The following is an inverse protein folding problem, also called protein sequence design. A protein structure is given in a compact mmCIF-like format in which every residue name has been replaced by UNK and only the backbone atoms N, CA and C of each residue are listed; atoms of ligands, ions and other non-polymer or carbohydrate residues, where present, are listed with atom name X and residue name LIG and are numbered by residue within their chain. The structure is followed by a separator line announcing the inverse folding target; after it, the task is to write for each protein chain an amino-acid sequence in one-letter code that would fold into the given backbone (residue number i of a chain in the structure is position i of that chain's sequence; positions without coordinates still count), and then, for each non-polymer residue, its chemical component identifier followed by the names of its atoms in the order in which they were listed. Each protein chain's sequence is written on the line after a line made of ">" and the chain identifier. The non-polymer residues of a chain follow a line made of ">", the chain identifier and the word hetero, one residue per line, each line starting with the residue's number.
data_IF_430437476479
#
_entry.id   IF_430437476479
#
_cell.length_a   1.000
_cell.length_b   1.000
_cell.length_c   1.000
_cell.angle_alpha   90.00
_cell.angle_beta   90.00
_cell.angle_gamma   90.00
#
_symmetry.space_group_name_H-M   'P 1'
#
loop_
_entity.id
_entity.type
_entity.pdbx_description
1 polymer ?
#
# COMPACT_ATOMS: atom_id res chain seq x y z
N UNK A 1 4.94 -23.14 -11.73
CA UNK A 1 3.96 -23.57 -11.05
C UNK A 1 3.64 -23.93 -9.84
N UNK A 2 4.74 -25.05 -9.33
CA UNK A 2 4.71 -25.42 -8.24
C UNK A 2 5.27 -24.85 -7.05
N UNK A 3 5.85 -23.44 -7.46
CA UNK A 3 6.75 -22.76 -6.36
C UNK A 3 5.78 -21.57 -5.18
N UNK A 4 4.99 -21.93 -5.65
CA UNK A 4 3.93 -21.12 -4.53
C UNK A 4 3.81 -19.80 -4.51
N UNK A 5 4.88 -18.75 -5.57
CA UNK A 5 4.69 -17.48 -5.93
C UNK A 5 3.24 -16.54 -6.50
N UNK A 6 2.81 -17.28 -6.98
CA UNK A 6 1.20 -17.23 -7.76
C UNK A 6 0.59 -17.05 -6.28
N UNK A 7 0.64 -18.02 -5.62
CA UNK A 7 -0.14 -18.03 -4.02
C UNK A 7 -0.02 -16.53 -3.47
N UNK A 8 1.69 -16.52 -2.81
CA UNK A 8 1.61 -15.29 -2.38
C UNK A 8 0.85 -14.07 -3.04
N UNK A 9 1.46 -13.88 -4.41
CA UNK A 9 0.76 -12.23 -5.51
C UNK A 9 -0.70 -12.49 -5.12
N UNK A 10 -1.29 -13.65 -5.25
CA UNK A 10 -2.47 -13.34 -4.44
C UNK A 10 -3.57 -12.78 -3.40
N UNK A 11 -2.44 -13.52 -2.38
CA UNK A 11 -2.40 -13.43 -1.58
C UNK A 11 -2.19 -11.72 -1.07
N UNK A 12 -0.73 -11.37 -1.51
CA UNK A 12 -0.73 -9.91 -1.28
C UNK A 12 -1.60 -8.92 -2.12
N UNK A 13 -2.41 -8.87 -3.25
CA UNK A 13 -3.42 -8.67 -4.06
C UNK A 13 -4.57 -8.48 -3.27
N UNK A 14 -4.59 -9.81 -2.76
CA UNK A 14 -6.12 -9.62 -2.13
C UNK A 14 -6.17 -8.59 -0.32
N UNK A 15 -4.96 -9.01 -0.17
CA UNK A 15 -4.99 -8.00 1.05
C UNK A 15 -5.08 -6.31 0.45
N UNK A 16 -4.49 -6.35 -0.62
CA UNK A 16 -4.30 -4.74 -1.09
C UNK A 16 -5.61 -4.05 -1.34
N UNK A 17 -6.65 -5.67 -2.11
CA UNK A 17 -7.73 -4.58 -2.72
C UNK A 17 -8.90 -4.40 -1.65
N UNK A 18 -10.03 -3.48 -2.00
CA UNK A 18 -10.85 -3.26 -0.85
C UNK A 18 -11.79 -4.62 -0.42
N UNK A 19 -12.04 -4.62 0.52
CA UNK A 19 -12.49 -6.45 1.28
C UNK A 19 -13.89 -6.14 0.64
N UNK A 20 -14.99 -5.21 0.00
CA UNK A 20 -16.30 -5.17 -0.59
C UNK A 20 -15.92 -4.75 -2.26
N UNK A 21 -14.94 -4.82 -2.66
CA UNK A 21 -14.45 -4.92 -3.99
C UNK A 21 -15.80 -6.43 -4.63
N UNK A 22 -16.39 -5.78 -6.10
CA UNK A 22 -16.80 -6.75 -6.95
C UNK A 22 -15.86 -8.23 -6.97
N UNK A 23 -16.33 -9.11 -6.76
CA UNK A 23 -15.35 -10.38 -7.24
C UNK A 23 -14.86 -10.37 -8.52
N UNK A 24 -15.43 -9.80 -9.84
CA UNK A 24 -14.92 -9.77 -10.81
C UNK A 24 -13.78 -8.66 -11.28
N UNK A 25 -13.51 -7.67 -10.08
CA UNK A 25 -12.57 -6.98 -9.62
C UNK A 25 -11.13 -7.51 -9.64
N UNK A 26 -11.17 -8.32 -8.95
CA UNK A 26 -10.14 -8.95 -7.80
C UNK A 26 -9.75 -10.01 -8.86
N UNK A 27 -10.72 -11.01 -9.34
CA UNK A 27 -10.41 -11.63 -10.98
C UNK A 27 -9.26 -10.91 -12.24
N UNK A 28 -9.78 -9.69 -12.28
CA UNK A 28 -9.08 -8.69 -13.29
C UNK A 28 -7.64 -8.45 -13.03
N UNK A 29 -7.52 -8.10 -11.84
CA UNK A 29 -6.31 -7.83 -11.11
C UNK A 29 -5.41 -9.38 -11.18
N UNK A 30 -5.69 -10.31 -10.80
CA UNK A 30 -5.26 -11.50 -10.90
C UNK A 30 -4.39 -11.83 -11.81
N UNK A 31 -5.76 -12.35 -12.97
CA UNK A 31 -5.65 -12.06 -14.40
C UNK A 31 -4.64 -11.70 -14.62
N UNK A 32 -4.40 -10.27 -14.50
CA UNK A 32 -3.51 -9.55 -15.67
C UNK A 32 -1.69 -9.15 -14.69
N UNK A 33 -1.92 -9.55 -13.24
CA UNK A 33 -0.67 -10.10 -12.43
C UNK A 33 -0.71 -11.26 -12.84
N UNK A 34 -0.91 -12.38 -13.20
CA UNK A 34 -0.38 -13.32 -13.51
C UNK A 34 -0.07 -13.52 -14.72
N UNK A 35 -0.62 -13.27 -16.30
CA UNK A 35 -0.62 -13.30 -17.18
C UNK A 35 0.22 -12.41 -18.23
N UNK A 36 0.15 -11.09 -17.14
CA UNK A 36 1.19 -9.76 -18.23
C UNK A 36 2.36 -9.52 -17.41
N UNK A 37 2.44 -9.19 -16.20
CA UNK A 37 3.23 -8.84 -15.19
C UNK A 37 4.07 -10.14 -14.70
N UNK A 38 4.02 -11.50 -15.05
CA UNK A 38 4.89 -12.53 -14.69
C UNK A 38 5.00 -13.40 -15.72
N UNK A 39 4.35 -13.58 -17.02
CA UNK A 39 4.13 -15.16 -17.53
C UNK A 39 4.50 -14.28 -18.52
N UNK A 40 4.45 -13.22 -19.06
CA UNK A 40 4.81 -12.93 -20.20
C UNK A 40 6.27 -12.67 -20.70
N UNK A 41 7.20 -12.65 -19.33
CA UNK A 41 8.49 -11.71 -18.87
C UNK A 41 9.41 -13.32 -18.69
N UNK A 42 8.67 -14.94 -18.98
CA UNK A 42 9.75 -16.34 -18.82
C UNK A 42 9.17 -16.58 -17.36
N UNK A 43 8.02 -15.84 -16.43
CA UNK A 43 7.78 -16.53 -15.03
C UNK A 43 8.78 -16.28 -14.04
N UNK A 44 9.10 -16.81 -12.92
CA UNK A 44 9.82 -16.92 -11.59
C UNK A 44 10.80 -16.19 -11.90
N UNK A 45 11.79 -14.91 -11.47
CA UNK A 45 13.18 -14.10 -11.15
C UNK A 45 13.46 -13.67 -12.58
N UNK A 46 12.29 -13.55 -13.46
CA UNK A 46 12.56 -12.44 -14.64
C UNK A 46 11.23 -11.00 -15.13
N UNK A 47 10.29 -11.27 -13.71
CA UNK A 47 9.33 -10.23 -13.73
C UNK A 47 10.50 -8.95 -13.27
N UNK A 48 10.04 -7.87 -14.29
CA UNK A 48 10.47 -6.75 -14.13
C UNK A 48 9.93 -6.14 -13.35
N UNK A 49 8.75 -6.39 -13.14
CA UNK A 49 8.07 -5.37 -11.58
C UNK A 49 7.54 -6.62 -10.78
N UNK A 50 7.19 -5.95 -9.71
CA UNK A 50 6.25 -6.53 -8.52
C UNK A 50 4.76 -7.09 -9.30
N UNK A 51 4.49 -8.32 -9.44
CA UNK A 51 3.41 -8.51 -10.06
C UNK A 51 1.99 -8.34 -9.53
N UNK A 52 1.69 -8.43 -7.84
CA UNK A 52 0.92 -7.80 -7.95
C UNK A 52 0.29 -6.59 -7.50
N UNK A 53 1.47 -5.87 -7.48
CA UNK A 53 1.70 -3.79 -7.47
C UNK A 53 0.98 -3.81 -8.83
N UNK A 54 1.27 -4.28 -9.88
CA UNK A 54 1.57 -4.43 -11.72
C UNK A 54 -0.76 -4.44 -11.59
N UNK A 55 -1.12 -5.93 -11.45
CA UNK A 55 -2.61 -5.94 -11.09
C UNK A 55 -3.27 -5.10 -10.84
N UNK A 56 -3.03 -4.30 -8.92
CA UNK A 56 -3.15 -3.43 -8.38
C UNK A 56 -3.42 -2.29 -8.79
N UNK A 57 -2.10 -1.52 -10.00
CA UNK A 57 -1.80 -0.09 -10.35
C UNK A 57 -2.90 -0.15 -11.42
N UNK A 58 -3.36 -1.57 -12.15
CA UNK A 58 -3.73 -1.53 -13.00
C UNK A 58 -5.56 -1.54 -12.99
N UNK A 59 -6.31 -1.91 -11.99
CA UNK A 59 -7.28 -1.90 -11.46
C UNK A 59 -7.74 -0.53 -10.94
N UNK A 60 -6.81 -0.05 -9.87
CA UNK A 60 -7.30 1.01 -9.46
C UNK A 60 -7.24 2.39 -10.78
N UNK A 61 -6.51 2.55 -11.47
CA UNK A 61 -6.62 3.13 -12.81
C UNK A 61 -7.85 3.00 -13.47
N UNK A 62 -8.58 1.36 -14.08
CA UNK A 62 -9.20 1.42 -14.74
C UNK A 62 -10.59 1.28 -13.99
N UNK A 63 -10.85 1.08 -12.95
CA UNK A 63 -11.38 0.72 -11.76
C UNK A 63 -11.67 1.54 -10.80
N UNK A 64 -11.40 3.20 -10.92
CA UNK A 64 -11.38 4.06 -9.79
C UNK A 64 -12.22 3.88 -8.38
N UNK A 65 -13.37 3.59 -8.96
CA UNK A 65 -14.77 4.07 -8.45
C UNK A 65 -14.75 2.55 -7.27
N UNK A 66 -14.52 1.72 -7.96
CA UNK A 66 -14.49 0.06 -7.05
C UNK A 66 -13.42 0.08 -6.11
N UNK A 67 -12.36 0.91 -6.54
CA UNK A 67 -11.08 0.71 -5.32
C UNK A 67 -11.37 2.07 -4.45
N UNK A 68 -12.07 3.06 -4.68
CA UNK A 68 -12.30 3.79 -3.37
C UNK A 68 -13.29 4.20 -2.67
N UNK A 69 -14.34 3.63 -3.13
CA UNK A 69 -15.96 3.46 -2.20
C UNK A 69 -16.16 2.38 -1.48
N UNK A 70 -15.34 1.13 -1.89
CA UNK A 70 -15.81 -0.38 -1.54
C UNK A 70 -14.90 -0.83 -0.47
N UNK A 71 -14.32 0.24 0.26
CA UNK A 71 -13.59 0.09 1.93
C UNK A 71 -14.09 -0.18 2.86
N UNK A 72 -14.01 -0.88 4.00
CA UNK A 72 -14.56 -1.30 5.05
C UNK A 72 -14.63 0.19 6.04
N UNK A 73 -15.64 0.01 6.89
CA UNK A 73 -15.84 0.94 7.67
C UNK A 73 -15.28 0.53 9.22
N UNK A 74 -14.41 1.28 9.89
CA UNK A 74 -14.40 0.51 11.30
C UNK A 74 -15.55 0.24 12.29
N UNK A 75 -15.60 -1.41 12.76
CA UNK A 75 -16.48 -1.90 13.14
C UNK A 75 -17.20 -1.07 14.50
N UNK A 76 -16.22 -0.22 15.31
CA UNK A 76 -17.36 0.58 15.95
C UNK A 76 -18.03 1.67 15.40
N UNK A 77 -18.10 2.27 14.61
CA UNK A 77 -18.68 3.21 13.90
C UNK A 77 -20.29 2.51 13.25
N UNK A 78 -20.01 1.25 13.28
CA UNK A 78 -21.32 0.18 13.03
C UNK A 78 -22.23 0.15 13.75
N UNK A 79 -23.55 0.48 13.71
CA UNK A 79 -24.61 0.03 14.61
C UNK A 79 -25.10 -1.41 14.47
N UNK A 80 -24.19 -2.13 12.94
CA UNK A 80 -24.28 -3.60 13.56
C UNK A 80 -23.62 -3.82 12.81
N UNK A 81 -22.89 -5.09 13.17
CA UNK A 81 -21.52 -5.74 12.29
C UNK A 81 -21.94 -6.35 11.58
N UNK A 82 -20.98 -6.40 9.99
CA UNK A 82 -21.58 -7.27 8.72
C UNK A 82 -21.03 -8.24 8.90
N UNK A 83 -22.24 -9.30 8.54
CA UNK A 83 -22.26 -10.94 8.93
C UNK A 83 -21.66 -10.91 7.77
N UNK A 84 -20.72 -12.56 7.80
CA UNK A 84 -20.22 -13.01 6.85
C UNK A 84 -21.23 -13.52 5.62
N UNK A 85 -22.35 -13.71 5.63
CA UNK A 85 -23.36 -13.56 4.61
C UNK A 85 -23.38 -12.50 3.60
N UNK A 86 -23.91 -11.17 4.60
CA UNK A 86 -23.56 -9.93 4.08
C UNK A 86 -22.55 -9.51 2.86
N UNK A 87 -21.37 -10.01 3.56
CA UNK A 87 -20.10 -9.60 2.88
C UNK A 87 -20.15 -10.33 1.85
N UNK A 88 -20.49 -11.32 1.45
CA UNK A 88 -20.37 -12.67 0.64
C UNK A 88 -21.19 -11.76 -0.70
N UNK A 89 -22.67 -11.56 -0.26
CA UNK A 89 -23.62 -11.04 -0.92
C UNK A 89 -22.82 -9.57 -1.63
N UNK A 90 -22.50 -9.20 -1.00
CA UNK A 90 -21.89 -7.37 -1.28
C UNK A 90 -20.76 -7.84 -2.21
N UNK A 91 -19.96 -8.98 -2.38
CA UNK A 91 -18.67 -9.17 -3.58
C UNK A 91 -19.93 -9.68 -4.39
N UNK A 92 -20.77 -10.56 -4.74
CA UNK A 92 -21.14 -11.22 -5.80
C UNK A 92 -22.01 -10.14 -6.14
N UNK A 93 -21.95 -8.72 -6.06
CA UNK A 93 -23.13 -7.58 -6.45
C UNK A 93 -24.34 -7.57 -5.86
N UNK A 94 -24.66 -7.94 -4.58
CA UNK A 94 -26.00 -7.62 -3.88
C UNK A 94 -25.64 -6.17 -3.16
N UNK A 95 -26.78 -5.69 -2.70
CA UNK A 95 -26.83 -4.18 -2.00
C UNK A 95 -25.93 -4.43 -1.04
N UNK A 96 -24.89 -3.05 -0.72
CA UNK A 96 -24.30 -2.93 0.14
C UNK A 96 -25.23 -1.87 0.98
N UNK A 97 -25.43 -2.21 2.15
CA UNK A 97 -25.72 -1.17 3.34
C UNK A 97 -25.43 0.03 3.74
N UNK A 98 -26.19 0.89 3.67
CA UNK A 98 -25.44 2.12 3.68
C UNK A 98 -24.38 2.23 5.23
N UNK A 99 -23.50 2.40 5.15
CA UNK A 99 -22.49 2.27 6.35
C UNK A 99 -21.42 1.64 6.42
N UNK A 100 -21.44 0.20 5.57
CA UNK A 100 -20.90 -0.66 5.79
C UNK A 100 -19.35 -0.30 4.85
N UNK A 101 -19.58 0.45 4.00
CA UNK A 101 -18.40 0.83 3.07
C UNK A 101 -18.13 2.34 3.17
N UNK A 102 -17.07 2.95 3.15
CA UNK A 102 -16.42 4.25 3.48
C UNK A 102 -15.44 4.55 2.67
N UNK A 103 -15.15 5.84 2.69
CA UNK A 103 -14.14 6.35 2.63
C UNK A 103 -12.62 6.26 3.43
N UNK A 104 -11.32 6.18 3.05
CA UNK A 104 -10.06 5.83 3.87
C UNK A 104 -9.83 7.09 4.62
N UNK A 105 -9.73 7.00 5.82
CA UNK A 105 -8.96 8.17 6.31
C UNK A 105 -7.73 9.01 5.43
N UNK A 106 -7.16 8.40 4.59
CA UNK A 106 -5.79 9.35 3.69
C UNK A 106 -6.65 10.10 2.52
N UNK A 107 -7.71 9.67 2.27
CA UNK A 107 -8.88 9.85 1.56
C UNK A 107 -9.92 11.17 2.16
N UNK A 108 -10.29 10.73 3.13
CA UNK A 108 -11.05 11.50 4.37
C UNK A 108 -10.36 12.95 4.19
N UNK A 109 -8.87 12.83 4.94
CA UNK A 109 -7.97 13.68 5.46
C UNK A 109 -7.67 14.58 3.92
N UNK A 110 -7.23 14.05 2.92
CA UNK A 110 -6.91 14.91 1.80
C UNK A 110 -8.07 15.79 0.49
N UNK A 111 -8.98 15.39 0.92
CA UNK A 111 -10.24 15.78 0.52
C UNK A 111 -10.98 17.01 1.30
N UNK A 112 -10.97 16.80 2.88
CA UNK A 112 -11.42 17.29 3.89
C UNK A 112 -10.55 18.66 4.02
N UNK A 113 -9.38 18.77 3.93
CA UNK A 113 -8.72 19.31 4.32
C UNK A 113 -7.91 20.58 3.70
N UNK A 114 -8.67 20.39 2.26
CA UNK A 114 -9.04 21.68 1.27
C UNK A 114 -9.71 22.61 1.48
N UNK A 115 -10.58 22.04 2.56
CA UNK A 115 -12.03 23.42 2.99
C UNK A 115 -12.29 23.47 4.33
N UNK A 116 -11.01 23.05 4.94
CA UNK A 116 -11.52 23.28 6.40
C UNK A 116 -10.31 22.58 7.24
N UNK A 117 -9.74 23.61 8.41
CA UNK A 117 -8.54 22.95 9.44
C UNK A 117 -8.62 21.61 9.82
N UNK A 118 -6.78 20.90 10.03
CA UNK A 118 -6.96 19.89 10.40
C UNK A 118 -7.64 19.46 11.88
N UNK A 119 -7.85 20.64 12.92
CA UNK A 119 -8.57 20.61 14.01
C UNK A 119 -10.22 19.87 13.91
N UNK A 120 -10.82 20.29 12.83
CA UNK A 120 -11.74 20.04 11.71
C UNK A 120 -12.27 18.67 11.52
N UNK A 121 -11.17 18.51 10.85
CA UNK A 121 -10.90 17.22 9.76
C UNK A 121 -10.80 16.15 10.72
N UNK A 122 -9.97 15.81 12.08
CA UNK A 122 -9.88 15.04 12.59
C UNK A 122 -11.10 14.84 14.01
N UNK A 123 -12.03 15.77 13.83
CA UNK A 123 -13.35 15.40 14.37
C UNK A 123 -14.02 14.32 13.86
N UNK A 124 -13.99 14.07 12.11
CA UNK A 124 -14.54 13.11 12.02
C UNK A 124 -14.08 11.89 12.72
N UNK A 125 -15.27 10.99 12.27
CA UNK A 125 -15.33 9.57 13.43
C UNK A 125 -14.48 8.90 12.98
N UNK A 126 -13.44 9.21 11.37
CA UNK A 126 -13.26 8.04 10.65
C UNK A 126 -11.52 7.98 11.16
N UNK A 127 -11.07 8.87 11.97
CA UNK A 127 -10.11 9.17 12.98
C UNK A 127 -9.75 9.18 14.31
N UNK A 128 -10.81 9.02 14.92
CA UNK A 128 -11.49 8.40 15.78
C UNK A 128 -10.44 9.46 17.36
N UNK A 129 -9.09 9.10 17.62
CA UNK A 129 -8.23 9.79 18.79
C UNK A 129 -7.30 10.55 18.06
N UNK A 130 -7.47 10.68 16.44
CA UNK A 130 -6.57 11.56 15.69
C UNK A 130 -5.54 10.76 14.91
N UNK A 131 -5.97 9.54 14.81
CA UNK A 131 -4.69 8.81 13.72
C UNK A 131 -5.40 7.83 12.80
N UNK A 132 -7.02 7.40 12.90
CA UNK A 132 -7.34 6.85 11.73
C UNK A 132 -7.62 5.11 12.72
N UNK A 133 -8.89 5.33 13.01
CA UNK A 133 -9.89 4.22 13.72
C UNK A 133 -9.83 3.17 13.11
N UNK A 134 -9.06 1.70 13.91
CA UNK A 134 -9.10 0.49 13.11
C UNK A 134 -7.60 0.61 12.37
N UNK A 135 -7.62 1.40 11.62
CA UNK A 135 -6.11 1.75 10.29
C UNK A 135 -5.07 1.47 11.02
N UNK A 136 -4.62 1.80 11.89
CA UNK A 136 -3.28 2.11 13.24
C UNK A 136 -3.49 0.44 13.83
N UNK A 137 -4.06 -0.35 14.05
CA UNK A 137 -4.41 -1.70 14.46
C UNK A 137 -3.52 -2.55 13.35
N UNK A 138 -4.24 -2.12 12.40
CA UNK A 138 -3.76 -3.07 10.87
C UNK A 138 -2.50 -2.96 10.75
N UNK A 139 -2.04 -1.63 10.62
CA UNK A 139 -0.90 -0.78 10.34
C UNK A 139 0.06 -1.87 11.47
N UNK A 140 -0.15 -1.83 12.42
CA UNK A 140 0.67 -2.21 13.73
C UNK A 140 0.91 -3.67 13.80
N UNK A 141 -0.15 -4.78 13.59
CA UNK A 141 -0.03 -6.02 12.83
C UNK A 141 1.09 -6.24 11.60
N UNK A 142 0.82 -5.44 10.90
CA UNK A 142 1.72 -5.51 9.75
C UNK A 142 3.04 -5.37 10.23
N UNK A 143 3.49 -3.97 10.92
CA UNK A 143 4.43 -3.84 11.73
C UNK A 143 5.33 -4.72 12.16
N UNK A 144 4.24 -5.46 13.06
CA UNK A 144 4.71 -6.82 14.14
C UNK A 144 4.81 -8.03 12.79
N UNK A 145 4.44 -8.87 12.00
CA UNK A 145 4.86 -9.35 10.84
C UNK A 145 5.93 -9.54 10.60
N UNK A 146 6.50 -7.76 10.05
CA UNK A 146 7.22 -7.14 9.42
C UNK A 146 8.71 -7.65 9.97
N UNK A 147 8.85 -7.75 11.66
CA UNK A 147 9.47 -7.14 12.44
C UNK A 147 10.13 -8.76 12.68
N UNK A 148 8.88 -9.85 12.68
CA UNK A 148 9.07 -11.35 12.42
C UNK A 148 10.10 -11.55 11.40
N UNK A 149 9.61 -11.02 10.06
CA UNK A 149 10.33 -11.13 8.99
C UNK A 149 11.65 -11.17 8.63
N UNK A 150 12.56 -9.81 9.92
CA UNK A 150 13.58 -8.93 9.67
C UNK A 150 13.92 -9.93 11.02
N UNK A 151 13.69 -10.55 11.98
CA UNK A 151 14.21 -11.39 12.97
C UNK A 151 14.71 -12.81 12.88
N UNK A 152 13.51 -13.38 11.41
CA UNK A 152 13.95 -14.73 10.76
C UNK A 152 14.93 -14.63 9.96
N UNK A 153 15.56 -12.87 9.30
CA UNK A 153 16.37 -12.76 8.44
C UNK A 153 15.75 -13.04 7.12
N UNK A 154 15.02 -13.08 6.86
CA UNK A 154 14.29 -13.10 5.66
C UNK A 154 14.17 -12.34 4.65
N UNK A 155 13.94 -11.21 5.19
CA UNK A 155 13.94 -9.74 4.56
C UNK A 155 15.13 -9.00 4.80
N UNK A 156 15.77 -8.15 4.38
CA UNK A 156 16.91 -7.36 4.37
C UNK A 156 16.05 -6.40 5.41
N UNK A 157 16.65 -5.81 6.23
CA UNK A 157 16.04 -4.50 7.36
C UNK A 157 16.44 -3.27 6.44
N UNK A 158 17.32 -2.68 5.54
CA UNK A 158 17.97 -1.63 4.87
C UNK A 158 16.77 -1.51 4.11
N UNK A 159 16.12 -2.16 3.49
CA UNK A 159 15.00 -1.54 2.32
C UNK A 159 13.36 -1.03 2.90
N UNK A 160 12.82 -2.03 4.08
CA UNK A 160 11.70 -1.43 5.26
C UNK A 160 12.07 -0.08 5.65
N UNK A 161 13.13 -0.03 6.17
CA UNK A 161 14.22 1.38 6.82
C UNK A 161 13.88 2.51 5.86
N UNK A 162 14.70 2.10 4.71
CA UNK A 162 14.57 2.80 3.71
C UNK A 162 12.99 3.25 3.45
N UNK A 163 12.20 2.81 3.26
CA UNK A 163 10.90 3.13 2.80
C UNK A 163 10.20 4.18 4.10
N UNK A 164 10.49 3.74 5.37
CA UNK A 164 10.06 4.10 6.00
C UNK A 164 10.76 5.93 6.64
N UNK A 165 12.23 5.87 6.54
CA UNK A 165 12.64 7.07 6.39
C UNK A 165 12.56 8.10 5.51
N UNK A 166 12.63 7.35 4.17
CA UNK A 166 12.05 8.15 2.98
C UNK A 166 10.43 8.79 2.71
N UNK A 167 9.60 8.09 3.58
CA UNK A 167 8.35 8.91 3.84
C UNK A 167 8.07 9.65 4.85
N UNK A 168 9.12 9.66 5.90
CA UNK A 168 9.18 10.35 7.54
C UNK A 168 9.84 11.55 7.50
N UNK A 169 10.92 11.79 6.69
CA UNK A 169 11.73 12.65 6.99
C UNK A 169 11.09 13.81 5.92
N UNK A 170 10.70 13.79 4.61
CA UNK A 170 10.11 14.42 4.14
C UNK A 170 8.59 14.98 4.63
N UNK A 171 8.02 14.29 5.21
CA UNK A 171 6.41 14.43 6.02
C UNK A 171 7.30 15.18 7.34
N UNK A 172 8.57 14.96 7.75
CA UNK A 172 8.64 16.09 9.23
C UNK A 172 9.61 17.20 8.60
N UNK A 173 9.61 17.63 7.38
CA UNK A 173 10.40 19.02 6.55
C UNK A 173 9.21 19.56 6.41
N UNK A 174 8.76 19.21 5.28
CA UNK A 174 7.90 19.82 4.54
C UNK A 174 6.35 19.78 5.41
N UNK A 175 5.35 18.88 6.25
CA UNK A 175 4.28 18.55 6.57
C UNK A 175 4.15 19.24 8.18
N UNK A 176 5.17 20.21 7.93
CA UNK A 176 5.16 21.49 9.71
C UNK A 176 3.94 21.72 9.68
N UNK A 177 2.93 21.96 8.75
CA UNK A 177 1.39 22.34 8.88
C UNK A 177 0.81 21.40 8.50
N UNK A 178 0.05 21.28 9.68
CA UNK A 178 -1.37 20.11 9.30
C UNK A 178 -2.45 20.17 8.54
N UNK A 179 -2.77 21.57 8.30
CA UNK A 179 -3.59 22.34 8.07
C UNK A 179 -3.36 22.33 6.63
N UNK A 180 -1.79 22.40 5.94
CA UNK A 180 -1.98 22.20 4.38
C UNK A 180 -1.26 20.41 4.11
N UNK A 181 -0.72 19.79 4.99
CA UNK A 181 -0.59 18.58 4.78
C UNK A 181 -0.56 17.85 5.67
N UNK A 182 -0.91 16.19 5.34
CA UNK A 182 -1.19 15.43 6.51
C UNK A 182 -0.12 15.00 7.66
N UNK A 183 -0.29 14.74 8.91
CA UNK A 183 0.63 14.41 10.11
C UNK A 183 1.06 13.45 9.51
N UNK A 184 2.46 13.07 10.15
CA UNK A 184 3.24 12.09 9.85
C UNK A 184 2.89 11.40 10.78
N UNK A 185 1.30 11.10 11.71
CA UNK A 185 0.80 9.94 12.38
C UNK A 185 0.20 9.22 11.14
N UNK A 186 -0.60 10.18 9.97
CA UNK A 186 -1.52 9.40 8.86
C UNK A 186 -0.60 8.70 7.94
N UNK A 187 0.51 9.60 7.70
CA UNK A 187 1.43 8.80 6.78
C UNK A 187 1.80 7.81 6.99
N UNK A 188 2.55 7.51 8.30
CA UNK A 188 2.99 5.79 9.03
C UNK A 188 1.57 5.34 9.03
N UNK A 189 0.19 5.50 9.49
CA UNK A 189 -0.01 4.19 10.44
C UNK A 189 -1.82 4.07 9.61
N UNK A 190 -1.65 5.36 8.42
CA UNK A 190 -2.67 4.64 7.77
C UNK A 190 -2.31 4.54 6.25
N UNK A 191 -3.23 3.86 6.15
CA UNK A 191 -3.47 3.11 4.37
C UNK A 191 -1.87 1.96 4.75
N UNK A 192 -1.66 1.63 3.06
CA UNK A 192 -0.61 0.40 3.37
C UNK A 192 0.85 0.57 3.68
N UNK A 193 0.91 1.90 4.00
CA UNK A 193 2.68 1.94 4.23
C UNK A 193 3.78 0.59 5.33
N UNK A 194 2.66 -0.04 6.05
CA UNK A 194 3.60 -0.75 6.81
C UNK A 194 3.40 -2.05 5.76
N UNK A 195 2.43 -2.61 5.42
CA UNK A 195 2.10 -3.54 4.60
C UNK A 195 3.35 -3.67 3.25
N UNK A 196 3.52 -2.29 2.52
CA UNK A 196 4.14 -1.89 1.51
C UNK A 196 5.74 -1.86 2.31
N UNK A 197 5.97 -1.18 3.27
CA UNK A 197 7.30 -1.80 3.59
C UNK A 197 8.22 -2.69 3.74
N UNK A 198 7.36 -3.38 4.62
CA UNK A 198 7.58 -4.57 4.68
C UNK A 198 7.20 -6.15 4.10
N UNK A 199 6.40 -6.29 3.07
CA UNK A 199 5.81 -7.16 2.30
C UNK A 199 5.84 -7.22 0.77
N UNK A 200 6.01 -5.89 0.21
CA UNK A 200 5.59 -5.52 -1.15
C UNK A 200 7.12 -5.20 -1.65
N UNK A 201 7.38 -4.16 -0.86
CA UNK A 201 9.11 -3.44 -1.09
C UNK A 201 10.23 -4.52 -1.26
N UNK A 202 9.68 -5.60 0.04
CA UNK A 202 11.11 -6.31 0.16
C UNK A 202 10.63 -8.04 -0.79
N UNK A 203 10.48 -7.91 -2.16
CA UNK A 203 10.30 -8.92 -2.91
C UNK A 203 11.78 -8.93 -3.72
N UNK A 204 12.10 -10.46 -3.44
CA UNK A 204 13.67 -10.45 -3.74
C UNK A 204 13.89 -10.61 -5.27
N UNK A 205 12.67 -10.59 -6.34
CA UNK A 205 13.09 -10.70 -7.52
C UNK A 205 13.34 -9.40 -8.22
N UNK A 206 12.44 -8.27 -7.38
CA UNK A 206 12.07 -6.79 -8.47
C UNK A 206 13.05 -5.87 -7.36
N UNK A 207 13.74 -6.61 -6.35
CA UNK A 207 14.29 -5.35 -5.76
C UNK A 207 15.86 -5.52 -5.61
N UNK A 208 16.60 -4.19 -5.52
CA UNK A 208 17.91 -4.53 -5.54
C UNK A 208 18.68 -4.95 -4.77
N UNK A 209 19.83 -5.78 -5.67
CA UNK A 209 21.00 -6.85 -4.74
C UNK A 209 21.47 -5.94 -3.92
N UNK A 210 22.36 -5.28 -4.35
CA UNK A 210 23.62 -4.34 -3.47
C UNK A 210 22.85 -4.05 -1.97
N UNK A 211 23.66 -3.81 -0.71
CA UNK A 211 22.82 -3.41 0.58
C UNK A 211 23.42 -1.89 0.09
N UNK A 212 23.70 -1.17 -0.46
CA UNK A 212 23.92 0.61 -0.63
C UNK A 212 22.67 0.91 -1.32
N UNK A 213 22.07 -0.49 -2.67
CA UNK A 213 21.18 -0.04 -3.31
C UNK A 213 19.94 -0.37 -2.73
N UNK A 214 19.84 -1.56 -2.02
CA UNK A 214 18.35 -1.69 -1.16
C UNK A 214 18.17 -0.67 -0.53
N UNK A 215 19.14 0.42 -0.12
CA UNK A 215 18.52 1.36 1.10
C UNK A 215 18.25 2.87 0.40
N UNK A 216 18.68 2.82 -1.35
CA UNK A 216 18.56 3.65 -1.73
C UNK A 216 17.41 3.48 -2.49
N UNK A 217 17.06 2.56 -2.73
CA UNK A 217 15.74 1.98 -3.50
C UNK A 217 14.66 2.38 -2.38
N UNK A 218 14.23 1.55 -0.79
CA UNK A 218 13.42 1.87 -0.11
C UNK A 218 13.41 3.50 0.00
N UNK A 219 14.39 4.23 -0.09
CA UNK A 219 14.63 6.10 0.46
C UNK A 219 13.58 6.35 -0.69
N UNK A 220 14.00 6.05 -2.16
CA UNK A 220 13.47 6.48 -3.38
C UNK A 220 11.54 6.08 -3.30
N UNK A 221 10.93 4.62 -2.78
CA UNK A 221 10.09 4.50 -2.91
C UNK A 221 9.35 5.19 -1.64
N UNK A 222 9.81 5.41 -0.01
CA UNK A 222 9.33 6.47 0.36
C UNK A 222 9.16 8.15 0.24
N UNK A 223 9.90 8.28 -0.52
CA UNK A 223 9.93 9.82 -1.01
C UNK A 223 9.04 9.81 -1.98
N UNK A 224 8.50 8.53 -3.08
CA UNK A 224 8.01 9.25 -4.07
C UNK A 224 6.09 8.47 -3.54
N UNK A 225 6.20 7.83 -2.43
CA UNK A 225 4.98 7.68 -1.57
C UNK A 225 4.85 8.70 -1.39
N UNK A 226 5.38 9.32 -0.85
CA UNK A 226 5.37 11.17 0.08
C UNK A 226 4.60 12.00 -1.26
N UNK A 227 5.21 12.15 -2.37
CA UNK A 227 4.99 12.99 -3.18
C UNK A 227 3.77 12.83 -3.93
N UNK A 228 3.35 11.73 -3.76
CA UNK A 228 2.27 11.39 -4.79
C UNK A 228 1.03 11.17 -3.79
N UNK A 229 1.49 11.35 -2.35
CA UNK A 229 0.18 11.08 -1.67
C UNK A 229 -0.17 12.57 -1.31
N UNK A 230 1.07 13.91 -0.92
CA UNK A 230 0.50 15.07 -0.63
C UNK A 230 0.29 15.46 -2.49
N UNK A 231 0.71 15.47 -3.64
CA UNK A 231 0.49 16.54 -4.58
C UNK A 231 -0.05 15.90 -5.70
N UNK A 232 -0.03 14.29 -5.55
CA UNK A 232 -0.87 13.47 -6.75
C UNK A 232 -2.40 13.50 -6.40
N UNK A 233 -2.92 12.56 -7.41
CA UNK A 233 -4.47 12.45 -7.13
C UNK A 233 -5.14 11.18 -5.65
N UNK A 234 -4.09 10.25 -6.11
CA UNK A 234 -4.15 9.43 -5.28
C UNK A 234 -3.58 9.21 -4.02
N UNK A 235 -4.85 8.83 -2.64
CA UNK A 235 -4.62 8.87 -1.20
C UNK A 235 -3.21 7.66 -0.91
N UNK A 236 -3.55 6.64 -1.70
CA UNK A 236 -2.81 5.33 -1.38
C UNK A 236 -1.71 5.43 -2.66
N UNK A 237 -0.46 5.08 -2.94
CA UNK A 237 0.57 5.91 -3.29
C UNK A 237 1.56 5.39 -3.34
N UNK A 238 1.13 3.47 -2.93
CA UNK A 238 2.56 2.81 -2.53
C UNK A 238 3.01 1.73 -3.71
N UNK A 239 1.95 1.33 -4.36
CA UNK A 239 1.94 0.57 -5.99
C UNK A 239 2.84 1.31 -6.96
N UNK A 240 2.43 2.74 -7.29
CA UNK A 240 2.75 3.52 -7.67
C UNK A 240 4.56 4.17 -7.55
N UNK A 241 4.71 4.09 -6.36
CA UNK A 241 6.25 4.15 -6.05
C UNK A 241 7.40 3.11 -6.42
N UNK A 242 6.02 1.64 -5.88
CA UNK A 242 7.02 0.60 -6.22
C UNK A 242 7.38 -0.04 -7.37
N UNK A 243 6.22 0.55 -7.96
CA UNK A 243 6.88 0.30 -9.54
C UNK A 243 7.61 1.34 -10.76
N UNK A 244 7.59 2.57 -9.89
CA UNK A 244 8.72 2.72 -10.53
C UNK A 244 10.02 2.86 -9.91
N UNK A 245 10.59 2.36 -8.73
CA UNK A 245 11.41 2.12 -8.15
C UNK A 245 11.92 0.77 -8.76
N UNK A 246 11.46 -0.27 -9.38
CA UNK A 246 11.23 -1.38 -9.87
C UNK A 246 11.74 -1.03 -11.46
N UNK A 247 11.30 -0.62 -11.91
CA UNK A 247 12.17 -0.06 -13.17
C UNK A 247 13.41 1.08 -12.75
N UNK A 248 13.84 1.44 -11.99
CA UNK A 248 14.77 2.00 -11.51
C UNK A 248 15.80 1.32 -10.75
N UNK A 249 15.41 0.05 -10.12
CA UNK A 249 16.56 -1.05 -9.52
C UNK A 249 18.04 -1.60 -10.14
N UNK A 250 17.45 -1.70 -11.27
CA UNK A 250 18.56 -2.38 -12.50
C UNK A 250 19.43 -1.22 -12.15
N UNK A 251 19.63 -0.24 -13.07
CA UNK A 251 20.24 1.14 -13.02
C UNK A 251 20.69 1.58 -11.65
N UNK A 252 20.33 1.70 -10.15
CA UNK A 252 20.75 1.38 -8.81
C UNK A 252 21.87 0.61 -8.84
N UNK A 253 21.19 -0.54 -9.26
CA UNK A 253 22.15 -1.50 -8.45
C UNK A 253 23.87 -1.52 -9.42
N UNK A 254 23.78 -1.26 -10.10
CA UNK A 254 25.10 -0.83 -11.63
C UNK A 254 25.41 0.18 -10.36
N UNK A 255 25.37 1.00 -10.06
CA UNK A 255 25.90 2.29 -9.59
C UNK A 255 26.93 1.65 -8.05
N UNK A 256 25.90 0.91 -7.57
CA UNK A 256 25.71 0.43 -5.89
C UNK A 256 26.72 -0.71 -5.70
N UNK A 257 27.69 -1.20 -7.15
CA UNK A 257 28.12 -2.32 -6.79
C UNK A 257 29.31 -2.06 -5.81
N UNK A 258 29.83 -3.36 -4.75
CA UNK A 258 30.72 -2.61 -4.01
C UNK A 258 32.49 -3.04 -4.97
N UNK A 259 33.46 -2.27 -4.68
CA UNK A 259 34.27 -2.48 -5.16
C UNK A 259 34.84 -3.43 -4.44
N UNK A 260 35.54 -4.42 -5.57
CA UNK A 260 36.31 -5.65 -4.99
C UNK A 260 37.81 -4.98 -5.12
N UNK A 261 38.36 -5.24 -3.73
CA UNK A 261 39.13 -5.31 -2.81
C UNK A 261 40.14 -6.64 -3.13
#
# INVERSE_FOLDING_TARGET
>A
LNDYSALVTAVLLGIALPPFAPWWVSLVATAFAIVFAKHLYGGMGYNPFNPAMVGYALVLVSFPVAMTTNWATPQTLLDSPATLGATLDAIWGGTIADGYSGATPLDVYKHEIAHSTADVVLQNPVFGAGFSLGWEWVNLMFLAGGLVLLVKKIIPWQTPLGVILGLALPALVLGYDADQFAPLSLHMLSGATMLGAFFIATDPVTSCTTTRGRLIFGIGIGLLTYIIRVYGAYPDAFAFAVLLMNFAAPLIDVYTQPRTY
#
